data_IF_303539848749
#
_entry.id   IF_303539848749
#
_cell.length_a   1.000
_cell.length_b   1.000
_cell.length_c   1.000
_cell.angle_alpha   90.00
_cell.angle_beta   90.00
_cell.angle_gamma   90.00
#
_symmetry.space_group_name_H-M   'P 1'
#
loop_
_entity.id
_entity.type
_entity.pdbx_description
1 polymer ?
#
# COMPACT_ATOMS: atom_id res chain seq x y z
N UNK A 1 -71.60 -19.99 -11.39
CA UNK A 1 -70.82 -20.08 -10.00
C UNK A 1 -69.27 -19.87 -10.69
N UNK A 2 -68.83 -18.32 -10.25
CA UNK A 2 -67.33 -17.88 -10.62
C UNK A 2 -66.51 -19.33 -9.57
N UNK A 3 -64.74 -19.43 -10.20
CA UNK A 3 -63.69 -19.33 -9.47
C UNK A 3 -62.76 -19.67 -10.56
N UNK A 4 -62.26 -18.80 -11.11
CA UNK A 4 -60.62 -18.46 -11.37
C UNK A 4 -59.64 -18.88 -10.14
N UNK A 5 -58.97 -20.16 -10.19
CA UNK A 5 -57.72 -20.36 -9.92
C UNK A 5 -56.44 -19.68 -10.77
N UNK A 6 -55.90 -18.68 -10.83
CA UNK A 6 -54.92 -18.25 -10.43
C UNK A 6 -53.36 -18.89 -10.98
N UNK A 7 -53.41 -18.36 -12.35
CA UNK A 7 -51.71 -18.41 -12.90
C UNK A 7 -51.34 -17.92 -11.90
N UNK A 8 -50.19 -17.98 -10.87
CA UNK A 8 -48.55 -18.07 -10.48
C UNK A 8 -47.90 -18.54 -10.64
N UNK A 9 -47.07 -18.36 -11.16
CA UNK A 9 -45.60 -18.98 -10.80
C UNK A 9 -44.81 -18.26 -12.22
N UNK A 10 -44.97 -16.62 -12.01
CA UNK A 10 -44.06 -15.53 -12.57
C UNK A 10 -42.41 -15.74 -12.09
N UNK A 11 -41.43 -16.02 -13.18
CA UNK A 11 -40.19 -14.86 -13.03
C UNK A 11 -39.48 -15.67 -11.60
N UNK A 12 -38.35 -16.89 -12.59
CA UNK A 12 -37.26 -17.30 -11.91
C UNK A 12 -36.11 -16.98 -12.69
N UNK A 13 -36.21 -15.68 -12.73
CA UNK A 13 -35.19 -14.46 -13.13
C UNK A 13 -33.86 -14.78 -11.70
N UNK A 14 -33.40 -15.89 -11.79
CA UNK A 14 -32.46 -15.70 -10.22
C UNK A 14 -30.86 -14.66 -11.12
N UNK A 15 -31.26 -13.38 -10.62
CA UNK A 15 -30.19 -12.65 -11.27
C UNK A 15 -28.91 -12.56 -9.95
N UNK A 16 -28.21 -13.61 -10.49
CA UNK A 16 -26.77 -14.02 -9.84
C UNK A 16 -26.01 -12.65 -10.06
N UNK A 17 -26.85 -11.69 -8.93
CA UNK A 17 -25.53 -10.67 -8.69
C UNK A 17 -23.96 -11.42 -8.34
N UNK A 18 -23.18 -11.69 -8.80
CA UNK A 18 -21.87 -11.89 -8.22
C UNK A 18 -21.10 -11.05 -7.33
N UNK A 19 -21.83 -10.75 -6.29
CA UNK A 19 -21.29 -9.94 -5.11
C UNK A 19 -19.82 -10.17 -5.03
N UNK A 20 -19.05 -9.56 -5.52
CA UNK A 20 -17.50 -9.66 -4.89
C UNK A 20 -17.94 -8.90 -4.40
N UNK A 21 -17.45 -8.93 -2.95
CA UNK A 21 -17.48 -8.23 -1.57
C UNK A 21 -16.75 -7.17 -1.55
N UNK A 22 -17.15 -6.18 -1.86
CA UNK A 22 -16.56 -4.97 -1.96
C UNK A 22 -16.63 -4.31 -0.81
N UNK A 23 -14.91 -4.48 0.10
CA UNK A 23 -14.71 -4.19 1.13
C UNK A 23 -14.57 -2.61 1.03
N UNK A 24 -14.88 -2.07 2.43
CA UNK A 24 -15.03 -0.19 2.75
C UNK A 24 -13.59 -0.47 3.56
N UNK A 25 -13.28 -1.11 3.82
CA UNK A 25 -11.72 -1.10 4.86
C UNK A 25 -10.55 -0.65 4.07
N UNK A 26 -10.09 0.83 4.61
CA UNK A 26 -8.77 1.29 4.24
C UNK A 26 -7.62 0.47 4.84
N UNK A 27 -6.92 -0.62 4.06
CA UNK A 27 -6.05 -1.22 5.75
C UNK A 27 -4.80 -0.43 5.77
N UNK A 28 -4.51 1.13 4.97
CA UNK A 28 -3.35 1.80 5.61
C UNK A 28 -3.93 3.10 4.84
N UNK A 29 -3.38 4.24 5.24
CA UNK A 29 -2.56 5.56 4.14
C UNK A 29 -1.20 5.53 4.38
N UNK A 30 -0.48 5.56 2.78
CA UNK A 30 0.44 5.95 3.00
C UNK A 30 0.90 7.40 3.40
N UNK A 31 2.04 7.29 4.05
CA UNK A 31 2.35 9.19 3.97
C UNK A 31 3.17 9.19 2.71
N UNK A 32 2.76 10.21 1.91
CA UNK A 32 3.73 10.76 0.70
C UNK A 32 5.22 11.03 1.63
N UNK A 33 6.13 10.43 0.88
CA UNK A 33 7.40 9.91 1.49
C UNK A 33 8.60 10.71 -0.10
N UNK A 34 8.62 11.84 0.05
CA UNK A 34 9.46 12.55 -0.84
C UNK A 34 10.97 11.63 -1.00
N UNK A 35 11.29 11.47 -2.49
CA UNK A 35 12.23 10.52 -3.08
C UNK A 35 13.15 11.06 -2.43
N UNK A 36 14.36 10.06 -1.33
CA UNK A 36 15.14 10.47 -0.45
C UNK A 36 16.20 9.08 -1.68
N UNK A 37 16.99 9.39 -2.16
CA UNK A 37 17.85 8.77 -3.05
C UNK A 37 19.37 8.10 -1.80
N UNK A 38 19.29 6.68 -1.65
CA UNK A 38 20.18 6.43 -0.73
C UNK A 38 21.55 6.11 -1.81
N UNK A 39 22.13 6.62 -0.94
CA UNK A 39 23.86 6.60 -0.88
C UNK A 39 24.44 6.01 0.43
N UNK A 40 24.90 5.09 0.41
CA UNK A 40 25.65 4.20 1.56
C UNK A 40 25.55 4.46 2.51
N UNK A 41 25.18 2.77 3.11
CA UNK A 41 25.45 2.58 4.94
C UNK A 41 26.21 1.33 4.90
N UNK A 42 27.40 1.62 5.29
CA UNK A 42 28.36 0.25 5.40
C UNK A 42 27.97 -0.16 6.45
N UNK A 43 27.99 -1.68 7.51
CA UNK A 43 27.81 -2.31 8.14
C UNK A 43 28.78 -1.77 9.25
N UNK A 44 28.03 -2.60 10.61
CA UNK A 44 29.07 -2.39 11.74
C UNK A 44 30.13 -3.09 12.41
N UNK A 45 30.74 -2.50 13.14
CA UNK A 45 31.73 -3.48 14.13
C UNK A 45 31.30 -3.59 15.53
N UNK A 46 31.30 -5.02 15.64
CA UNK A 46 30.71 -4.72 17.32
C UNK A 46 32.06 -4.60 18.45
N UNK A 47 31.27 -4.55 19.69
CA UNK A 47 31.87 -4.71 20.57
C UNK A 47 30.57 -4.79 22.03
N UNK A 48 30.77 -5.67 22.52
CA UNK A 48 29.61 -6.07 23.52
C UNK A 48 30.23 -5.31 24.76
N UNK A 49 28.76 -4.84 25.67
CA UNK A 49 28.54 -4.47 27.12
C UNK A 49 27.21 -5.10 27.29
N UNK A 50 27.41 -5.48 28.94
CA UNK A 50 26.28 -5.98 29.21
C UNK A 50 25.19 -4.93 30.14
N UNK A 51 23.79 -5.53 30.83
CA UNK A 51 22.78 -5.32 31.15
C UNK A 51 23.10 -4.32 32.20
N UNK A 52 22.08 -3.03 31.89
CA UNK A 52 21.55 -2.47 32.75
C UNK A 52 20.19 -1.51 32.54
N UNK A 53 19.14 -1.63 33.54
CA UNK A 53 17.51 -1.02 33.45
C UNK A 53 17.74 0.81 33.07
N UNK A 54 16.86 1.35 32.08
CA UNK A 54 17.05 2.85 32.47
C UNK A 54 18.09 3.44 31.92
N UNK A 55 17.73 4.39 30.36
CA UNK A 55 16.60 5.82 30.24
C UNK A 55 16.16 5.38 28.84
N UNK A 56 15.16 4.89 28.53
CA UNK A 56 14.17 5.36 27.44
C UNK A 56 13.35 5.96 27.40
N UNK A 57 12.88 7.06 28.60
CA UNK A 57 12.17 7.90 28.50
C UNK A 57 12.54 8.99 27.92
N UNK A 58 13.61 9.37 27.73
CA UNK A 58 14.94 11.04 27.26
C UNK A 58 14.85 10.54 25.66
N UNK A 59 14.91 9.59 24.83
CA UNK A 59 15.11 9.37 23.96
C UNK A 59 14.19 9.51 23.05
N UNK A 60 12.41 9.22 23.61
CA UNK A 60 11.78 9.39 22.51
C UNK A 60 10.80 10.94 22.87
N UNK A 61 11.33 11.27 24.17
CA UNK A 61 11.04 13.30 23.69
C UNK A 61 11.66 13.88 22.96
N UNK A 62 13.54 13.80 23.31
CA UNK A 62 14.18 13.99 22.38
C UNK A 62 13.88 14.01 20.37
N UNK A 63 13.39 12.85 20.26
CA UNK A 63 13.36 12.25 19.08
C UNK A 63 12.03 13.22 18.40
N UNK A 64 11.26 13.73 19.22
CA UNK A 64 9.50 14.17 19.37
C UNK A 64 9.73 15.80 18.76
N UNK A 65 11.05 16.42 19.84
CA UNK A 65 11.54 17.49 19.65
C UNK A 65 12.30 18.12 18.50
N UNK A 66 13.45 17.07 18.16
CA UNK A 66 13.72 16.57 16.97
C UNK A 66 12.57 17.02 15.41
N UNK A 67 12.10 16.07 15.67
CA UNK A 67 10.88 16.15 14.75
C UNK A 67 10.12 17.12 14.38
N UNK A 68 9.62 18.03 15.28
CA UNK A 68 8.80 19.48 15.41
C UNK A 68 9.79 20.55 15.22
N UNK A 69 11.08 20.06 15.39
CA UNK A 69 12.22 21.40 14.79
C UNK A 69 12.57 21.17 13.25
N UNK A 70 12.64 20.05 12.83
CA UNK A 70 12.64 20.08 11.20
C UNK A 70 11.58 20.44 10.62
N UNK A 71 10.48 20.04 10.99
CA UNK A 71 8.74 19.96 10.47
C UNK A 71 9.19 22.10 10.00
N UNK A 72 9.27 22.54 11.32
CA UNK A 72 9.65 24.36 11.46
C UNK A 72 10.19 24.86 10.49
N UNK A 73 12.07 24.64 10.40
CA UNK A 73 12.68 24.71 9.22
C UNK A 73 12.43 24.38 7.68
N UNK A 74 11.62 23.55 7.68
CA UNK A 74 11.33 23.05 6.64
C UNK A 74 10.13 24.25 5.86
N UNK A 75 8.74 24.59 6.61
CA UNK A 75 8.26 25.51 6.21
C UNK A 75 8.90 26.75 5.91
N UNK A 76 9.94 27.30 7.04
CA UNK A 76 10.55 28.23 6.37
C UNK A 76 11.59 28.55 5.17
N UNK A 77 11.51 27.37 5.17
CA UNK A 77 12.41 27.21 3.67
C UNK A 77 12.41 27.26 2.27
N UNK A 78 10.77 26.86 2.02
CA UNK A 78 9.68 26.90 0.94
C UNK A 78 9.53 28.11 0.16
N UNK A 79 10.02 29.40 0.85
CA UNK A 79 9.72 30.77 0.43
C UNK A 79 10.22 30.84 -0.65
N UNK A 80 11.21 30.92 -0.96
CA UNK A 80 12.54 30.70 -2.18
C UNK A 80 12.82 30.12 -3.14
N UNK A 81 12.03 29.23 -3.84
CA UNK A 81 11.97 28.95 -5.52
C UNK A 81 11.07 29.23 -5.87
N UNK A 82 11.32 30.77 -6.98
CA UNK A 82 10.29 30.45 -8.28
C UNK A 82 10.17 29.66 -9.13
N UNK A 83 8.83 29.01 -9.21
CA UNK A 83 8.69 28.21 -10.30
C UNK A 83 8.67 28.57 -11.44
N UNK A 84 9.42 28.11 -12.42
CA UNK A 84 8.62 28.22 -14.11
C UNK A 84 7.46 27.92 -14.65
N UNK A 85 6.82 28.44 -15.17
CA UNK A 85 5.61 28.45 -15.23
C UNK A 85 5.56 26.97 -16.64
N UNK A 86 5.42 25.31 -15.79
CA UNK A 86 5.41 24.49 -16.80
C UNK A 86 3.74 24.35 -16.95
N UNK A 87 3.26 24.36 -17.95
CA UNK A 87 1.84 23.67 -18.40
C UNK A 87 1.87 22.75 -17.15
N UNK A 88 0.44 23.12 -16.44
CA UNK A 88 -0.04 22.15 -15.70
C UNK A 88 -0.75 21.01 -16.39
N UNK A 89 -0.44 20.15 -17.09
CA UNK A 89 -0.99 19.04 -17.61
C UNK A 89 -1.80 18.29 -16.29
N UNK A 90 -3.44 18.41 -16.21
CA UNK A 90 -4.06 17.73 -15.11
C UNK A 90 -3.68 16.24 -15.03
N UNK A 91 -3.47 15.51 -14.27
CA UNK A 91 -3.14 14.40 -14.13
C UNK A 91 -4.48 13.37 -14.55
N UNK A 92 -3.64 12.22 -15.46
CA UNK A 92 -4.39 11.71 -16.31
C UNK A 92 -5.33 10.65 -14.55
N UNK A 93 -6.45 10.68 -14.38
CA UNK A 93 -7.43 9.72 -13.81
C UNK A 93 -7.39 8.35 -14.00
N UNK A 94 -6.79 7.58 -13.58
CA UNK A 94 -8.07 5.66 -13.97
C UNK A 94 -8.02 5.46 -13.06
N UNK A 95 -9.27 3.94 -12.74
CA UNK A 95 -9.64 3.01 -11.58
C UNK A 95 -8.56 2.29 -11.89
N UNK A 96 -8.00 1.71 -10.72
CA UNK A 96 -6.90 1.04 -10.27
C UNK A 96 -8.00 -0.48 -9.24
N UNK A 97 -7.49 -1.32 -9.44
CA UNK A 97 -7.87 -2.41 -9.19
C UNK A 97 -6.85 -3.22 -8.15
N UNK A 98 -7.19 -3.15 -6.78
CA UNK A 98 -6.44 -3.45 -5.50
C UNK A 98 -6.62 -4.62 -5.07
N UNK A 99 -5.64 -5.86 -5.53
CA UNK A 99 -5.50 -6.83 -4.24
C UNK A 99 -4.45 -6.36 -3.04
N UNK A 100 -4.41 -7.37 -2.43
CA UNK A 100 -3.55 -7.27 -0.91
C UNK A 100 -2.66 -8.87 -0.85
N UNK A 101 -1.65 -8.32 0.03
CA UNK A 101 -0.67 -9.67 -0.30
C UNK A 101 -0.15 -9.38 1.42
N UNK A 102 0.57 -10.56 1.94
CA UNK A 102 1.09 -10.32 2.93
C UNK A 102 2.72 -10.67 3.08
N UNK A 103 3.54 -10.94 3.65
CA UNK A 103 4.88 -11.02 3.89
C UNK A 103 5.29 -12.49 4.32
N UNK A 104 3.85 -13.81 4.12
CA UNK A 104 4.55 -14.84 4.73
C UNK A 104 4.63 -15.39 3.18
N UNK A 105 6.04 -16.20 3.75
CA UNK A 105 6.39 -17.25 2.76
C UNK A 105 5.76 -18.19 1.59
N UNK A 106 4.19 -18.51 2.38
CA UNK A 106 3.08 -19.25 1.40
C UNK A 106 2.48 -18.01 0.53
N UNK A 107 2.32 -16.86 0.74
CA UNK A 107 2.02 -15.92 -0.46
C UNK A 107 3.74 -15.26 -1.19
N UNK A 108 4.63 -15.66 -0.99
CA UNK A 108 6.26 -15.24 -1.31
C UNK A 108 6.60 -16.30 -2.26
N UNK A 109 7.73 -15.95 -2.79
CA UNK A 109 8.62 -17.02 -4.19
C UNK A 109 9.61 -17.76 -2.86
N UNK A 110 10.52 -18.34 -3.19
CA UNK A 110 11.43 -19.11 -2.15
C UNK A 110 12.53 -17.73 -1.38
N UNK A 111 12.22 -16.60 -2.32
CA UNK A 111 12.96 -15.42 -1.72
C UNK A 111 12.26 -15.29 -0.58
N UNK A 112 11.22 -15.60 -0.38
CA UNK A 112 11.04 -14.89 1.32
C UNK A 112 10.33 -13.63 0.83
N UNK A 113 10.27 -12.79 2.31
CA UNK A 113 9.28 -11.40 1.64
C UNK A 113 10.48 -10.38 1.49
N UNK A 114 11.25 -10.13 0.18
CA UNK A 114 11.25 -9.22 -0.59
C UNK A 114 10.88 -9.07 -1.66
N UNK A 115 10.98 -7.85 -2.45
CA UNK A 115 10.85 -7.55 -3.74
C UNK A 115 11.53 -8.40 -4.81
N UNK A 116 11.05 -8.53 -6.33
CA UNK A 116 11.95 -8.75 -7.27
C UNK A 116 13.39 -8.16 -7.21
N UNK A 117 13.39 -7.16 -6.87
CA UNK A 117 15.35 -6.63 -6.96
C UNK A 117 15.71 -6.59 -5.49
N UNK A 118 15.42 -8.21 -4.75
CA UNK A 118 15.86 -8.84 -3.87
C UNK A 118 16.10 -7.62 -2.46
N UNK A 119 14.97 -6.57 -2.11
CA UNK A 119 14.33 -5.50 -1.10
C UNK A 119 13.75 -5.86 0.01
N UNK A 120 13.93 -5.45 1.07
CA UNK A 120 12.69 -5.57 2.08
C UNK A 120 11.24 -5.13 1.57
N UNK A 121 10.69 -5.92 2.13
CA UNK A 121 9.00 -5.28 1.99
C UNK A 121 8.86 -4.28 2.11
N UNK A 122 8.23 -2.98 1.79
CA UNK A 122 8.26 -1.71 2.49
C UNK A 122 6.68 -1.42 2.54
N UNK A 123 6.29 -0.09 3.54
CA UNK A 123 4.83 -0.01 3.18
C UNK A 123 4.55 0.80 2.22
N UNK A 124 3.33 0.53 1.93
CA UNK A 124 3.28 1.38 0.19
C UNK A 124 3.49 0.61 -0.81
N UNK A 125 4.35 -0.32 -0.82
CA UNK A 125 5.08 -0.99 -1.76
C UNK A 125 3.98 -1.80 -2.51
N UNK A 126 4.03 -1.84 -3.71
CA UNK A 126 2.97 -2.77 -4.37
C UNK A 126 3.70 -3.63 -5.85
N UNK A 127 2.77 -4.48 -6.79
CA UNK A 127 3.26 -5.32 -7.30
C UNK A 127 2.68 -5.01 -8.63
N UNK A 128 3.24 -4.86 -9.62
CA UNK A 128 2.39 -4.45 -11.01
C UNK A 128 3.63 -4.78 -11.84
N UNK A 129 2.93 -5.85 -13.31
CA UNK A 129 4.01 -6.35 -14.55
C UNK A 129 4.16 -4.79 -15.54
N UNK A 130 3.39 -4.10 -15.66
CA UNK A 130 3.18 -3.06 -17.02
C UNK A 130 3.92 -1.94 -16.35
N UNK A 131 3.71 -1.22 -15.71
CA UNK A 131 3.97 0.04 -14.64
C UNK A 131 5.72 -0.26 -14.26
N UNK A 132 6.53 0.82 -15.07
CA UNK A 132 7.69 0.99 -14.56
C UNK A 132 8.26 0.46 -13.18
N UNK A 133 9.51 0.17 -12.80
CA UNK A 133 9.90 0.02 -11.01
C UNK A 133 10.12 1.65 -10.52
N UNK A 134 9.79 1.75 -9.47
CA UNK A 134 9.60 2.94 -8.66
C UNK A 134 9.09 4.08 -8.87
N UNK A 135 8.16 3.71 -9.59
CA UNK A 135 7.14 4.61 -10.47
C UNK A 135 5.90 5.09 -8.79
N UNK A 136 5.56 6.38 -8.48
CA UNK A 136 4.68 6.32 -7.79
C UNK A 136 3.34 6.70 -8.04
N UNK A 137 2.26 6.43 -7.15
CA UNK A 137 1.26 6.14 -7.69
C UNK A 137 0.03 6.97 -6.28
N UNK A 138 -0.78 7.66 -6.91
CA UNK A 138 -1.30 8.31 -6.28
C UNK A 138 -2.67 7.50 -5.77
N UNK A 139 -3.38 7.21 -5.21
CA UNK A 139 -4.89 6.32 -5.05
C UNK A 139 -5.21 7.02 -3.83
N UNK A 140 -6.62 6.85 -4.38
CA UNK A 140 -7.72 8.10 -3.72
C UNK A 140 -7.79 7.25 -2.00
N UNK A 141 -7.62 7.69 -1.10
CA UNK A 141 -8.45 7.01 0.13
C UNK A 141 -7.07 6.05 0.78
N UNK A 142 -5.74 5.95 0.30
CA UNK A 142 -4.72 5.24 0.43
C UNK A 142 -3.82 5.76 0.49
N UNK A 143 -3.42 6.98 -0.63
CA UNK A 143 -2.08 8.30 -0.38
C UNK A 143 -1.33 7.71 -1.52
N UNK A 144 -0.07 7.78 -1.58
CA UNK A 144 0.64 7.36 -2.50
C UNK A 144 1.74 6.07 -2.03
N UNK A 145 1.15 5.26 -3.45
CA UNK A 145 1.96 4.11 -3.38
C UNK A 145 3.18 3.90 -4.08
N UNK A 146 4.20 2.97 -4.20
CA UNK A 146 5.60 3.03 -5.03
C UNK A 146 5.10 1.24 -5.98
N UNK A 147 5.77 1.34 -7.02
CA UNK A 147 5.45 0.25 -7.79
C UNK A 147 7.24 -0.40 -7.46
N UNK A 148 7.09 -1.43 -7.03
CA UNK A 148 8.54 -1.63 -6.13
C UNK A 148 9.11 -3.20 -6.17
N UNK A 149 8.00 -4.09 -6.61
CA UNK A 149 7.70 -5.54 -7.13
C UNK A 149 7.38 -6.36 -7.91
N UNK A 150 6.85 -7.20 -7.92
CA UNK A 150 6.62 -7.81 -9.33
C UNK A 150 5.58 -9.15 -8.77
N UNK A 151 4.24 -9.27 -9.85
CA UNK A 151 3.93 -10.82 -8.98
C UNK A 151 3.56 -11.80 -10.41
N UNK A 152 2.65 -12.49 -10.17
CA UNK A 152 2.26 -13.51 -11.54
C UNK A 152 1.65 -12.87 -12.72
N UNK A 153 2.12 -13.31 -13.83
CA UNK A 153 1.69 -12.06 -15.05
C UNK A 153 0.38 -12.65 -15.82
N UNK A 154 -0.12 -14.05 -15.24
CA UNK A 154 -1.30 -14.08 -15.11
C UNK A 154 -2.77 -12.75 -14.57
N UNK A 155 -2.32 -12.59 -13.62
CA UNK A 155 -3.46 -10.83 -12.88
C UNK A 155 -2.47 -9.99 -12.93
N UNK A 156 -1.22 -9.53 -12.99
CA UNK A 156 -0.64 -8.06 -13.51
C UNK A 156 0.39 -7.79 -14.36
N UNK A 157 -0.25 -8.65 -15.27
CA UNK A 157 0.23 -8.26 -16.71
C UNK A 157 -0.99 -7.21 -17.21
N UNK A 158 -1.37 -6.34 -16.51
CA UNK A 158 -2.05 -5.12 -17.00
C UNK A 158 -1.74 -3.72 -16.56
N UNK A 159 -1.99 -2.95 -16.47
CA UNK A 159 -1.49 -1.50 -15.93
C UNK A 159 -2.45 -1.36 -15.17
N UNK A 160 -3.49 -1.42 -14.70
CA UNK A 160 -4.30 -0.90 -13.63
C UNK A 160 -4.60 -1.85 -12.67
N UNK A 161 -4.18 -3.19 -12.31
CA UNK A 161 -4.17 -3.79 -11.12
C UNK A 161 -2.99 -4.27 -10.01
N UNK A 162 -3.10 -3.49 -8.98
CA UNK A 162 -1.69 -3.71 -7.70
C UNK A 162 -2.12 -4.46 -6.97
N UNK A 163 -0.99 -5.58 -6.39
CA UNK A 163 -1.24 -5.92 -5.48
C UNK A 163 0.00 -5.20 -4.56
N UNK A 164 -1.11 -5.34 -3.27
CA UNK A 164 -0.63 -4.00 -2.43
C UNK A 164 0.10 -4.88 -1.22
N UNK A 165 1.47 -4.53 -0.61
CA UNK A 165 1.97 -5.41 0.29
C UNK A 165 1.18 -4.57 1.59
N UNK A 166 0.87 -5.49 2.51
CA UNK A 166 -0.07 -5.23 3.70
C UNK A 166 1.30 -5.73 4.98
N UNK A 167 1.78 -4.57 6.04
CA UNK A 167 2.56 -5.23 6.54
C UNK A 167 1.96 -6.03 7.76
N UNK A 168 2.74 -6.80 8.71
CA UNK A 168 1.85 -7.73 9.63
C UNK A 168 1.88 -6.25 11.22
N UNK A 169 1.08 -6.41 11.78
CA UNK A 169 0.72 -6.33 12.62
C UNK A 169 1.54 -6.66 14.33
N UNK A 170 1.87 -6.25 15.20
CA UNK A 170 2.81 -6.66 16.70
C UNK A 170 1.88 -7.54 17.63
N UNK A 171 2.41 -8.65 17.26
CA UNK A 171 2.10 -9.88 17.53
C UNK A 171 0.74 -10.47 17.30
N UNK A 172 0.83 -10.49 16.05
CA UNK A 172 0.03 -11.39 14.65
C UNK A 172 0.54 -12.49 14.72
N UNK A 173 -0.21 -13.61 14.60
CA UNK A 173 0.36 -14.99 14.29
C UNK A 173 0.00 -14.79 12.47
N UNK A 174 0.37 -16.12 11.97
CA UNK A 174 0.69 -16.28 10.70
C UNK A 174 -0.82 -16.21 10.31
N UNK A 175 -1.44 -16.95 10.75
CA UNK A 175 -3.15 -17.47 10.61
C UNK A 175 -3.87 -15.94 10.64
N UNK A 176 -3.73 -15.29 11.64
CA UNK A 176 -4.66 -13.97 11.94
C UNK A 176 -4.03 -12.90 10.82
N UNK A 177 -2.84 -12.47 10.84
CA UNK A 177 -2.26 -11.85 9.32
C UNK A 177 -3.05 -12.30 7.99
N UNK A 178 -2.55 -13.55 7.83
CA UNK A 178 -3.52 -13.95 6.50
C UNK A 178 -5.01 -13.52 6.23
N UNK A 179 -5.64 -14.00 7.35
CA UNK A 179 -7.03 -13.57 7.69
C UNK A 179 -7.27 -12.35 7.50
N UNK A 180 -6.61 -11.48 8.01
CA UNK A 180 -6.98 -10.11 8.14
C UNK A 180 -6.31 -9.24 6.89
N UNK A 181 -5.69 -9.82 5.91
CA UNK A 181 -5.01 -9.16 4.69
C UNK A 181 -6.17 -9.74 3.78
N UNK A 182 -6.32 -10.83 3.55
CA UNK A 182 -7.36 -11.68 2.86
C UNK A 182 -8.87 -11.29 2.97
N UNK A 183 -9.15 -10.66 4.22
CA UNK A 183 -10.49 -9.57 4.60
C UNK A 183 -11.06 -8.63 4.11
N UNK A 184 -9.71 -7.97 3.83
CA UNK A 184 -9.60 -7.13 2.43
C UNK A 184 -10.24 -6.86 1.06
N UNK A 185 -10.15 -8.35 0.34
CA UNK A 185 -10.91 -8.37 -0.57
C UNK A 185 -10.43 -7.68 -1.67
N UNK A 186 -10.73 -7.52 -2.60
CA UNK A 186 -10.81 -6.86 -3.90
C UNK A 186 -11.45 -5.41 -4.03
N UNK A 187 -10.84 -4.28 -3.79
CA UNK A 187 -10.91 -2.44 -4.41
C UNK A 187 -10.85 -2.32 -5.79
N UNK A 188 -11.76 -1.17 -5.88
CA UNK A 188 -11.67 -0.55 -6.75
C UNK A 188 -11.37 0.83 -6.34
N UNK A 189 -10.64 2.04 -6.66
CA UNK A 189 -10.14 3.19 -6.15
C UNK A 189 -9.73 4.15 -7.53
N UNK A 190 -9.99 5.56 -7.58
CA UNK A 190 -9.26 6.05 -8.48
C UNK A 190 -7.87 6.91 -7.94
N UNK A 191 -7.07 7.22 -9.37
CA UNK A 191 -5.70 7.09 -8.47
C UNK A 191 -5.18 7.37 -10.26
N UNK A 192 -3.92 8.39 -9.81
CA UNK A 192 -2.94 9.08 -11.19
C UNK A 192 -1.85 8.21 -10.84
N UNK A 193 -0.98 8.39 -12.09
CA UNK A 193 0.60 8.34 -11.45
C UNK A 193 1.09 9.84 -11.22
N UNK A 194 1.93 10.01 -10.33
CA UNK A 194 2.66 11.10 -10.30
C UNK A 194 3.96 11.19 -11.33
N UNK A 195 3.75 11.99 -12.08
CA UNK A 195 5.06 12.98 -12.82
C UNK A 195 5.69 13.40 -12.00
#
# INVERSE_FOLDING_TARGET
MLRVKMLMCSLSFIILFNTYSMSTITPFNALATDVVDEKNIKPLNNDEIQENEGPLKNLQTEKMELSKLITQKESENEVNKKPEESEKNEPEWKEFILTFYTSLNSENSSAGPVTCQNKPLTHGGVANNVIPQNTNIYLEGYGQVTVNDRGSDKYFGVDNRLDVFIEREPGESDRQYYQRVNSYGVQKVNGYIVK
#
